data_IF_241627475148
#
_entry.id   IF_241627475148
#
_cell.length_a   1.000
_cell.length_b   1.000
_cell.length_c   1.000
_cell.angle_alpha   90.00
_cell.angle_beta   90.00
_cell.angle_gamma   90.00
#
_symmetry.space_group_name_H-M   'P 1'
#
loop_
_entity.id
_entity.type
_entity.pdbx_description
1 polymer ?
#
# COMPACT_ATOMS: atom_id res chain seq x y z
N UNK A 1 -2.94 -29.30 34.10
CA UNK A 1 -2.80 -27.86 34.38
C UNK A 1 -2.34 -27.06 33.84
N UNK A 2 -0.79 -27.62 33.16
CA UNK A 2 0.28 -26.63 32.38
C UNK A 2 -0.30 -26.53 30.71
N UNK A 3 -0.92 -26.98 30.47
CA UNK A 3 -1.96 -26.95 29.27
C UNK A 3 -2.55 -26.04 29.12
N UNK A 4 -3.67 -25.79 30.06
CA UNK A 4 -4.54 -24.61 30.46
C UNK A 4 -3.47 -23.07 30.19
N UNK A 5 -2.03 -23.25 31.60
CA UNK A 5 -1.68 -21.62 31.45
C UNK A 5 -0.90 -21.50 30.11
N UNK A 6 -0.21 -22.62 29.02
CA UNK A 6 -0.03 -22.42 27.99
C UNK A 6 -1.17 -21.70 26.97
N UNK A 7 -2.61 -22.14 27.42
CA UNK A 7 -3.45 -21.44 26.09
C UNK A 7 -3.67 -20.15 26.76
N UNK A 8 -3.86 -19.70 28.18
CA UNK A 8 -3.40 -18.78 28.84
C UNK A 8 -2.99 -17.75 27.98
N UNK A 9 -1.77 -17.95 28.51
CA UNK A 9 -0.50 -17.38 27.68
C UNK A 9 -0.41 -16.90 26.20
N UNK A 10 -0.73 -17.70 25.30
CA UNK A 10 -1.04 -17.65 23.93
C UNK A 10 -2.09 -16.68 23.60
N UNK A 11 -2.99 -16.82 24.38
CA UNK A 11 -3.90 -15.30 24.57
C UNK A 11 -3.67 -14.07 24.82
N UNK A 12 -2.80 -13.89 26.01
CA UNK A 12 -1.87 -12.80 26.37
C UNK A 12 -0.96 -12.11 25.08
N UNK A 13 -0.50 -13.11 24.93
CA UNK A 13 0.70 -12.51 23.60
C UNK A 13 -0.09 -12.56 22.44
N UNK A 14 -0.78 -12.95 22.03
CA UNK A 14 -2.14 -13.06 20.40
C UNK A 14 -2.77 -11.21 20.95
N UNK A 15 -2.95 -11.20 21.50
CA UNK A 15 -4.41 -10.11 21.75
C UNK A 15 -3.12 -8.91 21.12
N UNK A 16 -2.42 -8.66 22.31
CA UNK A 16 -1.32 -6.91 21.76
C UNK A 16 -1.00 -7.27 20.22
N UNK A 17 -0.60 -8.54 19.59
CA UNK A 17 -0.37 -8.43 18.14
C UNK A 17 -1.35 -8.55 17.05
N UNK A 18 -2.52 -8.84 18.02
CA UNK A 18 -3.86 -8.66 16.68
C UNK A 18 -3.77 -7.12 16.84
N UNK A 19 -4.16 -6.23 18.04
CA UNK A 19 -4.15 -4.84 18.05
C UNK A 19 -3.48 -3.87 17.51
N UNK A 20 -1.79 -4.43 17.49
CA UNK A 20 -0.78 -3.93 16.48
C UNK A 20 -1.10 -4.07 14.64
N UNK A 21 -1.66 -5.70 14.26
CA UNK A 21 -1.76 -5.84 13.00
C UNK A 21 -3.22 -5.15 12.50
N UNK A 22 -3.91 -4.99 13.50
CA UNK A 22 -5.46 -4.23 13.23
C UNK A 22 -5.25 -2.61 12.97
N UNK A 23 -4.20 -2.33 14.10
CA UNK A 23 -3.73 -0.60 13.66
C UNK A 23 -3.20 -0.79 12.58
N UNK A 24 -2.09 -1.01 12.16
CA UNK A 24 -1.58 -0.94 10.60
C UNK A 24 -2.31 -0.96 9.51
N UNK A 25 -2.90 -2.17 9.63
CA UNK A 25 -4.17 -2.19 8.16
C UNK A 25 -5.05 -0.95 8.22
N UNK A 26 -5.64 -0.30 9.60
CA UNK A 26 -6.64 0.26 9.43
C UNK A 26 -5.94 1.81 8.72
N UNK A 27 -4.73 2.17 9.18
CA UNK A 27 -3.67 3.15 8.79
C UNK A 27 -3.69 2.50 7.16
N UNK A 28 -3.65 1.96 6.58
CA UNK A 28 -2.71 1.12 5.76
C UNK A 28 -4.64 1.41 4.84
N UNK A 29 -5.75 1.12 5.16
CA UNK A 29 -7.07 1.56 4.67
C UNK A 29 -7.23 2.90 4.91
N UNK A 30 -6.88 4.10 5.27
CA UNK A 30 -6.99 5.14 5.51
C UNK A 30 -6.38 6.07 4.65
N UNK A 31 -5.07 5.20 4.51
CA UNK A 31 -3.82 6.21 3.40
C UNK A 31 -4.67 5.83 1.93
N UNK A 32 -5.26 4.70 1.47
CA UNK A 32 -5.97 3.99 0.44
C UNK A 32 -7.05 4.69 0.13
N UNK A 33 -7.72 5.45 1.10
CA UNK A 33 -9.25 5.94 0.94
C UNK A 33 -8.77 7.56 0.60
N UNK A 34 -7.49 8.20 0.28
CA UNK A 34 -7.24 9.63 0.11
C UNK A 34 -7.08 9.13 -1.41
N UNK A 35 -7.69 11.09 -1.53
CA UNK A 35 -7.21 10.71 -3.30
C UNK A 35 -6.43 10.74 -4.21
N UNK A 36 -5.27 11.72 -3.48
CA UNK A 36 -3.94 11.46 -4.31
C UNK A 36 -3.15 9.96 -4.18
N UNK A 37 -3.99 9.03 -3.45
CA UNK A 37 -3.30 7.90 -3.64
C UNK A 37 -4.51 6.73 -4.29
N UNK A 38 -5.34 6.99 -4.93
CA UNK A 38 -6.20 6.52 -6.16
C UNK A 38 -6.63 6.99 -7.19
N UNK A 39 -6.38 5.96 -8.38
CA UNK A 39 -6.51 6.28 -9.82
C UNK A 39 -7.91 6.28 -9.93
N UNK A 40 -8.18 7.31 -10.64
CA UNK A 40 -9.93 7.34 -11.07
C UNK A 40 -9.56 7.22 -12.82
N UNK A 41 -11.11 6.13 -13.23
CA UNK A 41 -10.92 6.18 -14.59
C UNK A 41 -11.43 7.44 -15.02
N UNK A 42 -11.39 8.00 -16.12
CA UNK A 42 -11.82 9.44 -16.94
C UNK A 42 -12.12 9.00 -17.90
N UNK A 43 -13.13 8.92 -18.57
CA UNK A 43 -13.46 8.18 -19.72
C UNK A 43 -13.64 9.62 -21.00
N UNK A 44 -14.05 10.55 -20.32
CA UNK A 44 -13.74 11.47 -21.48
C UNK A 44 -12.87 12.50 -20.61
N UNK A 45 -11.78 13.39 -22.01
CA UNK A 45 -10.94 14.75 -21.48
C UNK A 45 -11.73 15.60 -21.10
N UNK A 46 -12.38 16.21 -21.74
CA UNK A 46 -13.66 17.36 -21.34
C UNK A 46 -13.95 17.54 -19.49
N UNK A 47 -13.65 15.96 -19.07
CA UNK A 47 -14.24 15.62 -17.36
C UNK A 47 -12.75 16.59 -16.63
N UNK A 48 -11.50 16.89 -16.96
CA UNK A 48 -10.52 17.14 -16.56
C UNK A 48 -10.72 18.38 -15.32
N UNK A 49 -11.15 19.31 -15.71
CA UNK A 49 -11.81 20.45 -15.20
C UNK A 49 -12.39 20.01 -13.80
N UNK A 50 -13.10 19.14 -14.04
CA UNK A 50 -14.17 18.40 -13.31
C UNK A 50 -13.29 17.80 -11.89
N UNK A 51 -12.55 16.79 -12.37
CA UNK A 51 -11.66 15.98 -11.94
C UNK A 51 -10.56 16.46 -10.92
N UNK A 52 -10.07 17.63 -11.05
CA UNK A 52 -9.17 18.39 -10.88
C UNK A 52 -9.89 19.11 -9.59
N UNK A 53 -10.77 20.00 -10.25
CA UNK A 53 -11.59 20.30 -9.47
C UNK A 53 -11.95 19.80 -7.96
N UNK A 54 -12.09 18.66 -8.02
CA UNK A 54 -12.77 17.70 -6.83
C UNK A 54 -11.70 17.30 -6.14
N UNK A 55 -10.52 17.10 -6.27
CA UNK A 55 -9.43 16.57 -6.53
C UNK A 55 -8.88 15.26 -6.70
N UNK A 56 -9.63 15.20 -7.25
CA UNK A 56 -9.20 13.40 -8.10
C UNK A 56 -8.41 13.64 -9.36
N UNK A 57 -6.80 14.12 -8.71
CA UNK A 57 -6.20 14.26 -9.74
C UNK A 57 -5.07 13.23 -10.58
N UNK A 58 -5.16 11.77 -10.13
CA UNK A 58 -4.52 11.11 -10.31
C UNK A 58 -5.87 10.23 -11.36
N UNK A 59 -5.53 9.86 -12.66
CA UNK A 59 -6.78 9.16 -13.70
C UNK A 59 -5.98 8.31 -14.94
N UNK A 60 -6.66 7.25 -15.38
CA UNK A 60 -6.44 6.52 -15.95
C UNK A 60 -7.49 6.65 -17.35
N UNK A 61 -6.89 7.04 -18.13
CA UNK A 61 -7.56 7.45 -19.69
C UNK A 61 -7.06 6.49 -20.40
N UNK A 62 -8.41 6.43 -21.66
CA UNK A 62 -8.02 5.52 -23.15
C UNK A 62 -7.96 6.50 -24.13
N UNK A 63 -6.59 6.86 -24.23
CA UNK A 63 -6.65 7.85 -25.08
C UNK A 63 -6.91 7.02 -26.89
N UNK A 64 -7.73 6.97 -27.21
CA UNK A 64 -8.51 6.42 -28.37
C UNK A 64 -7.99 7.22 -30.03
N UNK A 65 -7.99 8.73 -30.03
CA UNK A 65 -7.85 9.42 -31.21
C UNK A 65 -6.49 9.52 -31.03
N UNK A 66 -5.65 9.63 -32.33
CA UNK A 66 -3.78 10.31 -32.29
C UNK A 66 -3.89 11.15 -31.58
N UNK A 67 -2.53 11.42 -30.92
CA UNK A 67 -2.37 12.73 -30.31
C UNK A 67 -1.19 13.18 -30.89
N UNK A 68 -1.51 14.66 -31.19
CA UNK A 68 -0.22 15.31 -32.18
C UNK A 68 0.62 16.19 -31.26
N UNK A 69 2.14 15.77 -31.68
CA UNK A 69 2.77 16.66 -31.14
C UNK A 69 3.08 18.35 -30.59
N UNK A 70 3.47 18.75 -30.12
CA UNK A 70 2.98 20.25 -30.06
C UNK A 70 4.61 20.98 -30.83
N UNK A 71 5.44 19.96 -30.56
CA UNK A 71 6.57 20.88 -30.91
C UNK A 71 7.71 21.23 -29.87
N UNK A 72 6.78 21.06 -28.59
CA UNK A 72 7.67 21.04 -27.15
C UNK A 72 7.99 20.04 -26.47
N UNK A 73 9.25 20.55 -25.45
CA UNK A 73 9.88 19.08 -24.59
C UNK A 73 9.34 20.16 -23.20
N UNK A 74 9.28 18.63 -22.14
CA UNK A 74 8.66 19.05 -20.52
C UNK A 74 9.90 18.79 -19.66
N UNK A 75 10.86 19.36 -19.45
CA UNK A 75 11.68 19.41 -18.80
C UNK A 75 11.78 19.64 -17.26
N UNK A 76 12.63 18.86 -16.32
CA UNK A 76 12.83 19.12 -15.28
C UNK A 76 14.06 19.14 -14.95
N UNK A 77 14.77 19.29 -13.80
CA UNK A 77 16.01 19.92 -13.55
C UNK A 77 17.05 19.04 -14.10
N UNK A 78 16.85 17.65 -14.10
CA UNK A 78 17.98 16.61 -14.63
C UNK A 78 17.60 15.89 -16.27
N UNK A 79 16.72 16.92 -16.42
CA UNK A 79 16.38 17.05 -18.18
C UNK A 79 15.05 16.83 -18.69
N UNK A 80 15.06 16.14 -20.11
CA UNK A 80 13.51 16.38 -20.49
C UNK A 80 12.98 15.11 -19.82
N UNK A 81 11.59 15.04 -18.86
CA UNK A 81 10.98 14.39 -18.89
C UNK A 81 9.64 13.91 -19.16
N UNK A 82 9.21 14.36 -20.36
CA UNK A 82 8.56 14.13 -21.48
C UNK A 82 8.03 15.15 -22.35
N UNK A 83 7.04 14.77 -23.47
CA UNK A 83 6.85 15.56 -24.71
C UNK A 83 5.38 16.27 -24.03
N UNK A 84 5.27 17.67 -25.14
CA UNK A 84 4.00 18.08 -25.10
C UNK A 84 3.08 17.92 -25.95
N UNK A 85 1.88 16.96 -26.10
CA UNK A 85 1.21 16.73 -27.06
C UNK A 85 0.01 17.24 -26.51
N UNK A 86 -1.07 17.08 -27.50
CA UNK A 86 -2.54 17.96 -27.66
C UNK A 86 -3.63 16.79 -28.62
N UNK A 87 -4.66 16.98 -27.81
CA UNK A 87 -5.61 16.68 -28.51
C UNK A 87 -6.86 17.90 -28.91
N UNK A 88 -7.30 17.80 -29.80
CA UNK A 88 -8.61 19.03 -29.71
C UNK A 88 -10.10 18.52 -29.74
N UNK A 89 -10.72 18.65 -28.62
CA UNK A 89 -11.87 18.25 -29.03
C UNK A 89 -13.03 19.08 -28.47
N UNK A 90 -14.11 18.99 -29.54
CA UNK A 90 -15.03 20.31 -29.39
C UNK A 90 -14.32 21.83 -29.98
N UNK A 91 -14.22 22.43 -28.87
CA UNK A 91 -13.47 24.16 -28.90
C UNK A 91 -12.60 23.92 -28.61
N UNK A 92 -12.01 22.74 -27.54
CA UNK A 92 -10.94 23.07 -26.79
C UNK A 92 -9.72 22.29 -26.75
N UNK A 93 -8.26 22.80 -26.85
CA UNK A 93 -7.02 22.15 -26.75
C UNK A 93 -6.70 21.26 -25.27
N UNK A 94 -6.77 20.14 -25.51
CA UNK A 94 -6.41 19.88 -24.18
C UNK A 94 -4.79 19.55 -24.50
N UNK A 95 -4.12 19.37 -23.44
CA UNK A 95 -2.66 18.91 -23.41
C UNK A 95 -2.18 17.89 -22.40
N UNK A 96 -1.21 17.17 -22.99
CA UNK A 96 -0.60 15.85 -22.53
C UNK A 96 0.65 15.82 -22.18
N UNK A 97 1.17 15.32 -21.07
CA UNK A 97 2.77 15.24 -20.93
C UNK A 97 3.17 13.86 -21.21
N UNK A 98 3.53 13.51 -22.15
CA UNK A 98 3.78 11.71 -22.33
C UNK A 98 5.24 11.43 -21.91
N UNK A 99 6.11 10.64 -21.39
CA UNK A 99 7.07 10.05 -21.23
C UNK A 99 7.55 9.44 -22.89
N UNK A 100 9.02 9.04 -22.96
CA UNK A 100 9.37 8.42 -24.38
C UNK A 100 9.04 7.55 -25.04
N UNK A 101 8.83 6.53 -23.89
CA UNK A 101 7.75 5.45 -24.63
C UNK A 101 6.68 5.34 -25.15
N UNK A 102 5.52 6.13 -24.35
CA UNK A 102 4.29 6.35 -24.51
C UNK A 102 4.21 7.54 -25.78
N UNK A 103 5.16 8.24 -26.12
CA UNK A 103 5.33 9.52 -26.83
C UNK A 103 5.56 8.42 -28.23
N UNK A 104 6.28 7.48 -28.45
CA UNK A 104 6.45 6.65 -29.57
C UNK A 104 5.14 5.35 -30.15
N UNK A 105 4.41 6.25 -28.77
CA UNK A 105 3.27 4.73 -29.36
C UNK A 105 2.16 6.08 -29.51
N UNK A 106 1.87 7.22 -29.21
CA UNK A 106 0.98 8.16 -29.68
C UNK A 106 1.42 8.68 -31.14
N UNK A 107 2.94 8.42 -31.83
CA UNK A 107 3.77 9.15 -33.02
C UNK A 107 3.19 7.39 -33.88
N UNK A 108 2.51 6.64 -33.43
CA UNK A 108 2.29 5.63 -34.53
C UNK A 108 0.72 5.32 -34.46
N UNK A 109 -0.13 6.39 -33.73
CA UNK A 109 -1.54 6.77 -34.30
C UNK A 109 -2.37 5.58 -33.67
N UNK A 110 -1.61 4.38 -32.20
CA UNK A 110 -2.07 3.33 -31.87
C UNK A 110 -2.76 3.88 -30.70
N UNK A 111 -4.18 3.30 -30.24
CA UNK A 111 -4.99 3.31 -29.10
C UNK A 111 -3.95 3.31 -27.72
N UNK A 112 -4.21 3.45 -26.99
CA UNK A 112 -2.90 3.26 -25.54
C UNK A 112 -4.00 3.45 -24.02
N UNK A 113 -3.72 3.26 -22.96
CA UNK A 113 -4.34 3.30 -21.89
C UNK A 113 -2.93 4.24 -21.04
N UNK A 114 -2.98 5.56 -20.50
CA UNK A 114 -2.35 6.21 -20.08
C UNK A 114 -2.76 6.09 -18.14
N UNK A 115 -1.79 5.95 -17.57
CA UNK A 115 -1.72 6.68 -15.89
C UNK A 115 -1.10 8.05 -15.59
N UNK A 116 -1.99 9.39 -15.59
CA UNK A 116 -1.53 10.84 -15.35
C UNK A 116 -1.97 11.57 -14.07
N UNK A 117 -1.08 12.33 -14.21
CA UNK A 117 -1.50 13.12 -12.91
C UNK A 117 -1.81 14.55 -13.82
N UNK A 118 -3.21 15.29 -13.40
CA UNK A 118 -3.85 16.34 -13.91
C UNK A 118 -3.19 17.51 -13.14
N UNK A 119 -2.61 18.47 -13.76
CA UNK A 119 -1.99 19.38 -13.17
C UNK A 119 -2.00 21.01 -13.71
N UNK A 120 -2.37 21.77 -13.25
CA UNK A 120 -2.67 23.20 -13.60
C UNK A 120 -1.15 23.55 -14.24
N UNK A 121 -1.01 24.27 -15.18
CA UNK A 121 0.27 24.81 -16.07
C UNK A 121 -0.68 25.64 -16.56
N UNK A 122 -1.16 27.33 -15.82
CA UNK A 122 -1.45 28.10 -16.84
C UNK A 122 -0.22 28.73 -17.76
N UNK A 123 1.34 28.66 -16.95
CA UNK A 123 2.11 29.25 -17.66
C UNK A 123 2.77 28.44 -19.35
N UNK A 124 2.69 27.16 -19.16
CA UNK A 124 2.79 26.68 -20.50
C UNK A 124 1.95 26.89 -21.06
N UNK A 125 0.13 26.43 -20.43
CA UNK A 125 -0.35 26.32 -21.16
C UNK A 125 -0.55 27.92 -22.03
N UNK A 126 -0.43 29.06 -21.46
CA UNK A 126 -0.25 30.77 -22.07
C UNK A 126 1.07 30.50 -23.34
N UNK A 127 2.31 30.12 -23.00
CA UNK A 127 3.25 29.51 -23.82
C UNK A 127 3.23 29.19 -24.85
N UNK A 128 2.07 27.69 -24.88
CA UNK A 128 2.09 27.13 -26.38
C UNK A 128 0.61 27.65 -26.96
N UNK A 129 0.10 28.17 -26.29
CA UNK A 129 -0.95 29.59 -27.05
C UNK A 129 -0.41 30.71 -27.74
N UNK A 130 0.60 31.16 -27.41
CA UNK A 130 1.03 32.30 -27.63
C UNK A 130 1.96 32.04 -29.32
N UNK A 131 2.61 30.34 -28.84
CA UNK A 131 3.54 30.17 -30.18
C UNK A 131 2.79 30.10 -30.87
N UNK A 132 1.33 29.17 -30.83
CA UNK A 132 0.53 28.50 -32.01
C UNK A 132 -0.31 30.20 -32.60
N UNK A 133 -0.51 30.71 -31.58
CA UNK A 133 -0.64 32.42 -32.74
C UNK A 133 -0.02 32.77 -33.38
N UNK A 134 0.99 33.13 -33.00
CA UNK A 134 2.23 33.32 -33.90
C UNK A 134 2.33 32.64 -35.22
N UNK A 135 2.36 31.03 -35.14
CA UNK A 135 2.42 30.25 -35.77
C UNK A 135 1.19 30.58 -37.11
N UNK A 136 0.60 30.91 -36.55
CA UNK A 136 -1.00 31.08 -37.58
C UNK A 136 -0.67 32.13 -37.61
N UNK A 137 -0.11 32.90 -37.84
CA UNK A 137 -0.40 34.70 -38.06
C UNK A 137 -1.68 34.82 -37.76
N UNK A 138 -2.21 34.36 -36.52
CA UNK A 138 -3.30 34.91 -36.08
C UNK A 138 -2.86 35.91 -34.53
N UNK A 139 -3.67 37.03 -34.77
CA UNK A 139 -3.47 37.90 -33.43
C UNK A 139 -3.60 37.61 -32.24
N UNK A 140 -3.09 38.23 -30.90
CA UNK A 140 -2.55 37.15 -30.04
C UNK A 140 -3.96 37.20 -29.27
N UNK A 141 -4.39 37.76 -29.28
CA UNK A 141 -6.02 37.48 -28.73
C UNK A 141 -7.11 36.85 -29.38
N UNK A 142 -7.03 35.87 -30.25
CA UNK A 142 -7.67 35.06 -31.47
C UNK A 142 -8.06 33.73 -30.80
N UNK A 143 -7.07 33.17 -30.42
CA UNK A 143 -6.83 32.00 -29.53
C UNK A 143 -7.13 32.08 -27.65
N UNK A 144 -7.69 33.00 -27.20
CA UNK A 144 -7.75 33.58 -25.79
C UNK A 144 -8.44 32.05 -24.92
N UNK A 145 -7.74 31.56 -24.21
CA UNK A 145 -8.63 30.03 -24.05
C UNK A 145 -8.94 28.75 -24.55
N UNK A 146 -7.98 29.26 -25.65
CA UNK A 146 -8.17 27.68 -26.41
C UNK A 146 -7.68 26.44 -25.90
N UNK A 147 -6.35 27.03 -25.44
CA UNK A 147 -5.43 25.95 -24.84
C UNK A 147 -5.97 26.11 -23.19
N UNK A 148 -6.51 24.90 -22.46
CA UNK A 148 -6.73 24.69 -21.23
C UNK A 148 -5.52 24.56 -20.91
N UNK A 149 -5.79 25.12 -19.30
CA UNK A 149 -4.77 25.21 -18.32
C UNK A 149 -4.44 23.97 -17.23
N UNK A 150 -5.38 22.83 -17.65
CA UNK A 150 -5.28 21.99 -17.26
C UNK A 150 -4.33 20.81 -17.78
N UNK A 151 -3.19 20.00 -17.88
CA UNK A 151 -2.09 19.41 -18.46
C UNK A 151 -2.76 17.97 -17.77
N UNK A 152 -2.12 16.65 -18.83
CA UNK A 152 -2.44 15.83 -17.72
C UNK A 152 -0.92 15.17 -18.60
N UNK A 153 -0.47 14.64 -17.46
CA UNK A 153 0.83 14.76 -17.25
C UNK A 153 1.18 12.89 -16.54
N UNK A 154 1.60 12.35 -17.71
CA UNK A 154 2.20 11.06 -17.18
C UNK A 154 3.42 10.49 -16.12
N UNK A 155 4.77 11.85 -16.66
CA UNK A 155 5.44 11.54 -15.79
C UNK A 155 5.36 12.11 -13.94
N UNK A 156 4.19 13.07 -13.82
CA UNK A 156 4.54 13.14 -12.48
C UNK A 156 3.12 12.29 -11.86
N UNK A 157 2.56 11.26 -12.33
CA UNK A 157 2.05 9.95 -12.08
C UNK A 157 2.80 9.17 -11.15
N UNK A 158 2.09 9.01 -9.74
CA UNK A 158 2.79 8.63 -8.25
C UNK A 158 2.77 6.98 -8.66
N UNK A 159 3.49 6.41 -9.60
CA UNK A 159 3.42 4.94 -9.51
C UNK A 159 3.59 4.18 -8.11
N UNK A 160 4.92 4.56 -7.63
CA UNK A 160 5.47 3.72 -6.61
C UNK A 160 4.53 4.15 -5.71
N UNK A 161 4.06 5.55 -4.99
CA UNK A 161 3.12 5.31 -3.96
C UNK A 161 2.35 4.51 -4.01
N UNK A 162 1.44 4.99 -5.22
CA UNK A 162 -0.23 4.00 -5.11
C UNK A 162 0.38 2.57 -5.29
N UNK A 163 1.43 2.08 -5.91
CA UNK A 163 1.73 0.10 -5.96
C UNK A 163 2.11 -0.09 -4.37
N UNK A 164 3.07 1.05 -3.91
CA UNK A 164 3.10 0.36 -2.29
C UNK A 164 1.83 0.68 -1.30
N UNK A 165 1.16 1.27 -1.48
CA UNK A 165 0.04 1.80 -0.63
C UNK A 165 -0.73 0.16 -1.22
N UNK A 166 -1.26 -0.53 -1.98
CA UNK A 166 -1.72 -1.50 -2.49
C UNK A 166 -0.94 -2.98 -2.49
N UNK A 167 -0.12 -2.78 -2.45
CA UNK A 167 0.94 -4.19 -1.45
C UNK A 167 1.34 -3.83 0.03
N UNK A 168 1.38 -3.28 0.33
CA UNK A 168 1.17 -3.20 2.13
C UNK A 168 -0.27 -3.52 2.33
N UNK A 169 -1.60 -2.88 1.94
CA UNK A 169 -2.30 -3.68 2.19
C UNK A 169 -2.63 -5.03 2.34
N UNK A 170 -2.23 -5.26 1.43
CA UNK A 170 -2.32 -6.67 1.08
C UNK A 170 -1.38 -7.84 1.93
N UNK A 171 -0.37 -7.09 2.18
CA UNK A 171 0.84 -7.55 3.29
C UNK A 171 0.36 -8.20 4.45
N UNK A 172 -0.38 -6.71 5.00
CA UNK A 172 -1.34 -7.00 6.33
C UNK A 172 -1.90 -7.41 6.31
N UNK A 173 -3.25 -7.99 4.85
CA UNK A 173 -4.22 -9.26 5.34
C UNK A 173 -3.32 -10.74 5.54
N UNK A 174 -2.64 -10.78 4.60
CA UNK A 174 -1.83 -12.20 4.83
C UNK A 174 -1.04 -12.26 6.22
N UNK A 175 -0.56 -11.09 6.88
CA UNK A 175 0.52 -11.26 8.07
C UNK A 175 -0.66 -11.57 9.22
N UNK A 176 -1.96 -10.49 8.89
CA UNK A 176 -3.16 -10.96 9.94
C UNK A 176 -3.64 -12.68 9.76
N UNK A 177 -3.65 -13.14 8.86
CA UNK A 177 -4.33 -14.57 8.28
C UNK A 177 -3.28 -15.44 8.67
N UNK A 178 -1.74 -15.52 8.76
CA UNK A 178 -1.03 -15.88 9.11
C UNK A 178 -1.01 -16.24 10.61
N UNK A 179 -0.92 -15.03 11.55
CA UNK A 179 -1.40 -14.89 12.67
C UNK A 179 -2.55 -15.51 13.91
N UNK A 180 -3.64 -15.61 12.84
CA UNK A 180 -4.72 -16.19 13.08
C UNK A 180 -4.65 -17.68 13.09
N UNK A 181 -3.77 -18.16 11.28
CA UNK A 181 -3.61 -19.49 11.40
C UNK A 181 -3.03 -20.12 12.35
N UNK A 182 -2.11 -19.79 12.78
CA UNK A 182 -0.62 -19.52 13.98
C UNK A 182 -1.15 -19.80 15.37
N UNK A 183 -2.12 -19.07 15.98
CA UNK A 183 -3.65 -19.17 16.65
C UNK A 183 -3.98 -20.54 16.84
N UNK A 184 -5.04 -20.35 15.54
CA UNK A 184 -5.87 -22.04 15.33
C UNK A 184 -4.75 -23.30 16.25
N UNK A 185 -3.66 -23.36 15.02
CA UNK A 185 -2.75 -24.65 15.16
C UNK A 185 -1.83 -24.36 16.77
N UNK A 186 -1.66 -23.28 17.48
CA UNK A 186 -1.07 -23.85 18.77
C UNK A 186 -2.07 -23.61 19.71
N UNK A 187 -3.17 -23.37 19.74
CA UNK A 187 -4.70 -23.24 20.20
C UNK A 187 -5.23 -25.11 20.00
N UNK A 188 -4.83 -25.96 18.81
CA UNK A 188 -5.38 -27.34 18.45
C UNK A 188 -4.01 -28.33 19.15
N UNK A 189 -2.64 -27.63 18.75
CA UNK A 189 -1.82 -28.88 18.71
C UNK A 189 -0.74 -27.64 20.07
N UNK A 190 -0.57 -27.71 21.44
CA UNK A 190 0.16 -26.92 22.51
C UNK A 190 1.37 -27.50 22.01
N UNK A 191 2.44 -27.99 20.90
CA UNK A 191 3.73 -28.45 21.34
C UNK A 191 4.06 -27.66 20.09
N UNK A 192 3.57 -26.63 18.84
CA UNK A 192 3.85 -25.38 18.07
C UNK A 192 3.73 -24.49 19.02
N UNK A 193 3.44 -24.16 20.25
CA UNK A 193 3.18 -22.88 20.93
C UNK A 193 4.92 -22.55 21.10
N UNK A 194 5.07 -21.68 20.68
CA UNK A 194 6.17 -20.84 20.93
C UNK A 194 6.55 -20.21 22.12
N UNK A 195 5.76 -19.62 23.08
CA UNK A 195 5.83 -19.24 24.01
C UNK A 195 6.47 -20.00 25.61
N UNK A 196 7.42 -21.23 25.42
CA UNK A 196 8.47 -21.98 26.30
C UNK A 196 9.33 -23.30 25.04
N UNK A 197 10.80 -22.74 25.61
CA UNK A 197 11.89 -23.46 24.95
C UNK A 197 12.35 -24.54 25.53
N UNK A 198 12.38 -25.31 24.57
CA UNK A 198 13.17 -26.58 24.65
C UNK A 198 14.27 -26.65 25.28
N UNK A 199 14.46 -26.24 26.49
CA UNK A 199 15.64 -26.31 27.08
C UNK A 199 16.47 -27.49 27.26
N UNK A 200 16.59 -28.42 26.75
CA UNK A 200 17.39 -29.89 26.90
C UNK A 200 16.40 -30.45 27.68
N UNK A 201 15.32 -29.98 28.34
CA UNK A 201 14.80 -30.43 29.29
C UNK A 201 13.86 -31.83 28.85
N UNK A 202 13.40 -32.33 27.66
CA UNK A 202 12.83 -33.62 27.08
C UNK A 202 13.18 -34.00 25.58
N UNK A 203 13.44 -35.30 25.40
CA UNK A 203 13.38 -35.52 24.18
C UNK A 203 12.57 -35.30 23.03
N UNK A 204 11.10 -34.67 23.25
CA UNK A 204 9.93 -34.26 22.53
C UNK A 204 9.09 -32.90 23.14
N UNK A 205 8.68 -31.92 22.57
CA UNK A 205 7.90 -31.05 23.36
C UNK A 205 6.76 -31.41 23.59
N UNK A 206 6.19 -32.79 23.20
CA UNK A 206 5.14 -33.38 23.52
C UNK A 206 4.80 -34.12 25.03
N UNK A 207 6.41 -34.85 25.13
CA UNK A 207 7.11 -35.53 26.72
C UNK A 207 6.88 -34.30 27.17
N UNK A 208 7.72 -33.59 27.22
CA UNK A 208 7.98 -32.40 27.89
C UNK A 208 6.19 -31.74 28.53
N UNK A 209 5.57 -31.52 27.69
CA UNK A 209 4.39 -30.93 28.43
C UNK A 209 3.38 -31.94 28.71
N UNK A 210 3.48 -33.23 29.09
CA UNK A 210 2.59 -34.34 30.01
C UNK A 210 3.71 -34.92 31.19
N UNK A 211 4.86 -34.55 30.79
CA UNK A 211 5.43 -34.73 32.15
C UNK A 211 5.10 -33.29 32.96
N UNK A 212 5.12 -32.04 33.05
CA UNK A 212 4.69 -30.80 33.41
C UNK A 212 3.64 -31.16 33.75
N UNK A 213 2.55 -31.67 32.98
CA UNK A 213 1.01 -31.59 33.15
C UNK A 213 0.90 -32.63 34.55
N UNK A 214 1.41 -33.45 34.41
CA UNK A 214 1.82 -34.65 35.46
C UNK A 214 2.03 -34.26 37.05
N UNK A 215 3.43 -33.13 36.77
CA UNK A 215 4.13 -33.09 37.51
C UNK A 215 3.15 -31.61 38.72
N UNK A 216 2.49 -30.61 37.85
CA UNK A 216 1.37 -29.91 38.18
C UNK A 216 0.32 -30.51 38.79
N UNK A 217 -0.08 -31.41 38.36
CA UNK A 217 -1.42 -32.10 39.01
C UNK A 217 -0.82 -33.19 40.39
N UNK A 218 0.23 -33.74 40.63
CA UNK A 218 0.26 -34.64 41.58
C UNK A 218 1.77 -34.25 42.38
N UNK A 219 2.47 -33.26 42.16
CA UNK A 219 3.62 -33.33 42.95
C UNK A 219 3.80 -31.60 42.66
N UNK A 220 2.55 -30.82 42.86
CA UNK A 220 2.57 -29.29 43.59
C UNK A 220 3.12 -29.08 44.72
N UNK A 221 3.75 -28.65 45.30
CA UNK A 221 4.58 -28.56 46.26
C UNK A 221 4.02 -26.98 46.71
N UNK A 222 4.44 -26.06 45.70
CA UNK A 222 3.77 -24.90 46.13
C UNK A 222 3.69 -23.55 44.94
N UNK A 223 2.65 -22.83 45.09
CA UNK A 223 1.73 -21.99 43.86
C UNK A 223 1.60 -20.83 44.82
N UNK A 224 2.71 -19.73 44.20
CA UNK A 224 2.13 -18.33 44.25
C UNK A 224 2.26 -17.65 42.86
N UNK A 225 0.88 -16.87 42.94
CA UNK A 225 0.92 -16.46 41.33
C UNK A 225 1.18 -16.46 40.28
N UNK A 226 2.89 -16.54 40.15
CA UNK A 226 3.08 -16.85 38.48
C UNK A 226 4.79 -17.79 38.70
N UNK A 227 4.46 -18.65 39.99
CA UNK A 227 5.40 -19.35 40.31
C UNK A 227 4.84 -20.67 40.40
N UNK A 228 5.06 -21.85 39.92
CA UNK A 228 4.60 -22.92 39.95
C UNK A 228 6.16 -23.93 40.43
N UNK A 229 5.70 -24.50 41.58
CA UNK A 229 7.07 -25.34 42.26
C UNK A 229 6.45 -26.42 42.28
N UNK A 230 6.97 -27.78 41.49
CA UNK A 230 7.06 -29.29 41.91
C UNK A 230 8.16 -29.73 42.50
N UNK A 231 7.98 -31.13 42.29
CA UNK A 231 9.20 -31.76 43.17
C UNK A 231 10.15 -31.44 42.36
N UNK A 232 10.26 -31.41 41.34
CA UNK A 232 11.57 -31.77 40.12
C UNK A 232 11.80 -30.59 39.14
N UNK A 233 10.58 -29.67 38.97
CA UNK A 233 10.63 -28.36 38.01
C UNK A 233 10.05 -26.85 38.79
N UNK A 234 10.82 -26.09 38.32
CA UNK A 234 10.51 -24.51 38.92
C UNK A 234 9.94 -23.88 37.40
N UNK A 235 8.20 -23.95 37.37
CA UNK A 235 7.71 -23.13 36.18
C UNK A 235 7.42 -21.58 36.49
N UNK A 236 7.77 -20.74 36.04
CA UNK A 236 7.68 -19.69 36.17
C UNK A 236 6.86 -19.25 34.94
N UNK A 237 5.69 -18.55 35.04
CA UNK A 237 4.81 -18.01 33.97
C UNK A 237 4.71 -16.94 33.86
N UNK A 238 5.44 -16.15 33.45
CA UNK A 238 5.08 -14.83 32.58
C UNK A 238 3.74 -14.52 32.20
N UNK A 239 3.40 -13.33 31.73
CA UNK A 239 2.48 -12.89 30.49
C UNK A 239 2.68 -13.52 29.49
N UNK A 240 3.91 -13.09 28.94
CA UNK A 240 4.05 -13.81 27.37
C UNK A 240 5.01 -14.96 27.19
N UNK A 241 5.74 -15.04 28.25
CA UNK A 241 6.40 -16.22 28.15
C UNK A 241 6.66 -17.26 28.99
N UNK A 242 6.74 -18.47 29.42
CA UNK A 242 6.91 -19.70 30.40
C UNK A 242 8.55 -19.99 30.54
N UNK A 243 8.80 -19.86 31.30
CA UNK A 243 10.36 -20.26 31.98
C UNK A 243 10.14 -21.86 32.47
N UNK A 244 11.20 -22.56 31.94
CA UNK A 244 10.89 -23.72 32.69
C UNK A 244 12.62 -24.07 33.09
N UNK A 245 13.01 -24.16 34.75
CA UNK A 245 14.14 -24.84 35.19
C UNK A 245 13.83 -25.83 35.92
N UNK A 246 14.65 -27.42 35.38
CA UNK A 246 15.15 -28.31 36.33
C UNK A 246 15.92 -28.03 37.28
N UNK A 247 14.98 -28.41 38.76
CA UNK A 247 15.34 -28.42 40.06
C UNK A 247 16.48 -29.44 40.46
#
# INVERSE_FOLDING_TARGET
MFRKLLFRNLILMIIPVLIMEASMFLICMQLGILDENKTYLMDDVNDSELYYSVGKTNVSINVRDGLTYTGFDYKVEDGIAGHYYYLIQQDDMYLFILDEETSLLADKGKSFNILATLTEDSAAAKYIETELSEQMDLGADSLDGFVKEISISQPDYPVLRIKLIGYIKKLSIYLMAATLIYFVLAAAIPELNLSFKKKKLAPTRRELIRTLDKELAENLVESQRSVYLTENYKIHAYMSYISIKKR
#
